data_IF_797268912787
#
_entry.id   IF_797268912787
#
_cell.length_a   1.000
_cell.length_b   1.000
_cell.length_c   1.000
_cell.angle_alpha   90.00
_cell.angle_beta   90.00
_cell.angle_gamma   90.00
#
_symmetry.space_group_name_H-M   'P 1'
#
loop_
_entity.id
_entity.type
_entity.pdbx_description
1 polymer ?
#
# COMPACT_ATOMS: atom_id res chain seq x y z
N UNK A 1 32.91 10.94 -44.04
CA UNK A 1 31.80 10.00 -43.96
C UNK A 1 31.98 10.42 -42.10
N UNK A 2 31.19 11.35 -41.74
CA UNK A 2 31.26 11.59 -40.34
C UNK A 2 29.49 11.81 -39.78
N UNK A 3 28.99 11.63 -40.85
CA UNK A 3 27.55 12.05 -40.49
C UNK A 3 26.77 10.78 -40.68
N UNK A 4 27.02 9.85 -40.63
CA UNK A 4 26.31 8.50 -39.76
C UNK A 4 26.48 7.66 -38.16
N UNK A 5 27.29 8.40 -37.81
CA UNK A 5 27.84 7.85 -36.07
C UNK A 5 27.04 8.85 -35.24
N UNK A 6 26.90 10.06 -35.38
CA UNK A 6 25.92 10.78 -34.87
C UNK A 6 24.60 10.22 -34.70
N UNK A 7 23.67 9.93 -35.85
CA UNK A 7 22.52 9.08 -36.03
C UNK A 7 22.17 7.97 -35.32
N UNK A 8 23.24 7.56 -35.28
CA UNK A 8 23.27 5.81 -34.49
C UNK A 8 23.18 5.70 -32.84
N UNK A 9 23.95 6.69 -32.66
CA UNK A 9 24.14 7.56 -31.04
C UNK A 9 22.87 7.72 -30.32
N UNK A 10 22.31 8.91 -31.06
CA UNK A 10 21.47 9.26 -31.06
C UNK A 10 19.89 8.35 -31.19
N UNK A 11 19.70 7.54 -32.04
CA UNK A 11 18.74 6.71 -32.49
C UNK A 11 18.95 5.56 -30.08
N UNK A 12 20.10 5.37 -30.03
CA UNK A 12 19.79 4.06 -29.42
C UNK A 12 19.97 5.35 -28.10
N UNK A 13 20.05 5.92 -27.44
CA UNK A 13 19.97 6.93 -26.39
C UNK A 13 18.42 7.19 -26.46
N UNK A 14 17.86 7.58 -27.51
CA UNK A 14 16.45 7.85 -27.77
C UNK A 14 15.64 6.74 -27.39
N UNK A 15 15.99 5.52 -27.70
CA UNK A 15 15.42 3.89 -27.64
C UNK A 15 15.45 3.84 -26.06
N UNK A 16 16.52 4.01 -25.91
CA UNK A 16 16.96 3.63 -24.05
C UNK A 16 16.24 4.74 -23.01
N UNK A 17 15.86 5.65 -23.58
CA UNK A 17 14.63 6.44 -23.06
C UNK A 17 13.18 6.02 -23.16
N UNK A 18 13.03 5.66 -24.58
CA UNK A 18 11.94 5.44 -24.51
C UNK A 18 10.95 4.12 -23.95
N UNK A 19 12.60 3.15 -23.84
CA UNK A 19 12.27 1.93 -22.75
C UNK A 19 12.25 2.06 -21.51
N UNK A 20 13.36 3.05 -21.04
CA UNK A 20 13.46 3.18 -19.68
C UNK A 20 11.90 3.99 -19.17
N UNK A 21 10.89 4.95 -19.93
CA UNK A 21 10.14 5.50 -19.49
C UNK A 21 8.91 4.71 -19.33
N UNK A 22 8.96 2.94 -20.02
CA UNK A 22 8.24 2.40 -20.32
C UNK A 22 7.62 1.60 -18.82
N UNK A 23 8.65 1.73 -17.87
CA UNK A 23 8.70 1.18 -17.03
C UNK A 23 8.16 1.42 -14.87
N UNK A 24 8.35 3.10 -15.41
CA UNK A 24 7.81 4.00 -14.47
C UNK A 24 6.09 3.29 -14.15
N UNK A 25 5.61 2.89 -13.14
CA UNK A 25 4.65 2.78 -12.75
C UNK A 25 3.73 4.24 -12.24
N UNK A 26 2.82 4.48 -12.77
CA UNK A 26 1.85 6.03 -13.03
C UNK A 26 0.76 5.58 -11.96
N UNK A 27 0.44 6.99 -11.43
CA UNK A 27 -0.56 6.67 -10.96
C UNK A 27 -2.06 6.41 -11.29
N UNK A 28 -1.95 6.48 -12.59
CA UNK A 28 -2.71 5.92 -13.02
C UNK A 28 -2.94 4.10 -13.08
N UNK A 29 -1.27 3.59 -13.08
CA UNK A 29 -1.48 2.23 -13.07
C UNK A 29 -1.43 1.58 -11.83
N UNK A 30 -1.04 2.58 -10.86
CA UNK A 30 -1.71 2.39 -9.58
C UNK A 30 -3.04 2.46 -9.24
N UNK A 31 -4.02 3.01 -9.55
CA UNK A 31 -5.32 3.16 -9.54
C UNK A 31 -5.77 1.75 -9.89
N UNK A 32 -5.31 1.61 -11.65
CA UNK A 32 -5.75 0.32 -12.14
C UNK A 32 -5.44 -0.72 -11.57
N UNK A 33 -4.28 -1.18 -11.16
CA UNK A 33 -4.01 -2.11 -10.19
C UNK A 33 -4.88 -2.37 -8.73
N UNK A 34 -5.12 -1.14 -7.73
CA UNK A 34 -5.09 -1.13 -6.56
C UNK A 34 -6.42 -0.57 -6.07
N UNK A 35 -7.00 0.54 -6.62
CA UNK A 35 -8.26 1.40 -6.56
C UNK A 35 -9.72 0.51 -6.75
N UNK A 36 -10.36 0.07 -5.95
CA UNK A 36 -11.59 -0.06 -6.19
C UNK A 36 -12.96 0.58 -4.96
N UNK A 37 -13.49 1.60 -5.40
CA UNK A 37 -14.04 2.31 -4.36
C UNK A 37 -15.14 2.79 -4.78
N UNK A 38 -16.39 2.79 -4.56
CA UNK A 38 -16.80 1.70 -3.49
C UNK A 38 -16.35 0.19 -3.95
N UNK A 39 -16.63 -0.80 -2.71
CA UNK A 39 -16.24 -2.17 -3.31
C UNK A 39 -17.34 -2.45 -4.50
N UNK A 40 -16.52 -2.94 -5.36
CA UNK A 40 -17.58 -3.38 -6.57
C UNK A 40 -18.26 -4.86 -6.28
N UNK A 41 -19.28 -5.04 -6.28
CA UNK A 41 -20.26 -6.42 -6.52
C UNK A 41 -19.96 -7.19 -7.29
N UNK A 42 -18.85 -7.53 -7.95
CA UNK A 42 -17.95 -7.98 -8.87
C UNK A 42 -17.95 -9.53 -9.10
N UNK A 43 -18.69 -10.46 -8.99
CA UNK A 43 -18.71 -11.82 -9.24
C UNK A 43 -18.21 -12.53 -7.80
N UNK A 44 -18.40 -13.76 -7.77
CA UNK A 44 -18.26 -14.32 -6.66
C UNK A 44 -17.02 -15.44 -6.88
N UNK A 45 -15.99 -15.69 -6.50
CA UNK A 45 -15.21 -15.00 -5.79
C UNK A 45 -14.77 -13.14 -6.78
N UNK A 46 -14.74 -12.77 -5.87
CA UNK A 46 -14.89 -10.98 -6.32
C UNK A 46 -12.85 -10.85 -6.81
N UNK A 47 -12.21 -11.63 -5.90
CA UNK A 47 -10.55 -11.81 -6.37
C UNK A 47 -10.91 -12.10 -7.62
N UNK A 48 -11.09 -13.55 -8.23
CA UNK A 48 -10.96 -14.35 -9.22
C UNK A 48 -11.48 -12.89 -10.63
N UNK A 49 -12.69 -12.59 -9.97
CA UNK A 49 -13.09 -11.91 -11.30
C UNK A 49 -12.30 -10.36 -11.52
N UNK A 50 -11.81 -9.99 -10.15
CA UNK A 50 -11.35 -7.97 -10.60
C UNK A 50 -9.62 -8.55 -10.68
N UNK A 51 -9.41 -9.65 -10.73
CA UNK A 51 -7.77 -9.73 -11.23
C UNK A 51 -8.16 -9.94 -12.60
N UNK A 52 -8.70 -10.38 -13.10
CA UNK A 52 -8.91 -10.68 -14.52
C UNK A 52 -9.40 -9.08 -15.17
N UNK A 53 -10.50 -8.87 -14.39
CA UNK A 53 -11.03 -7.58 -15.16
C UNK A 53 -9.82 -6.39 -15.45
N UNK A 54 -8.80 -6.58 -13.90
CA UNK A 54 -7.80 -5.34 -14.23
C UNK A 54 -6.25 -5.93 -14.97
N UNK A 55 -6.68 -6.69 -15.63
CA UNK A 55 -5.59 -7.74 -16.74
C UNK A 55 -4.67 -8.20 -15.66
N UNK A 56 -4.63 -8.50 -14.31
CA UNK A 56 -3.56 -9.21 -13.55
C UNK A 56 -3.11 -10.74 -13.31
N UNK A 57 -3.98 -11.30 -14.58
CA UNK A 57 -4.00 -12.80 -14.79
C UNK A 57 -3.17 -13.26 -16.09
N UNK A 58 -2.63 -12.06 -16.85
CA UNK A 58 -1.93 -12.46 -18.42
C UNK A 58 -0.40 -11.54 -17.89
N UNK A 59 0.59 -12.21 -18.64
CA UNK A 59 0.53 -13.45 -19.50
C UNK A 59 0.59 -14.49 -18.46
N UNK A 60 1.04 -14.11 -16.78
CA UNK A 60 1.27 -14.81 -15.80
C UNK A 60 0.36 -14.13 -14.46
N UNK A 61 -0.23 -14.94 -13.63
CA UNK A 61 -0.94 -14.58 -12.52
C UNK A 61 -0.11 -13.80 -11.96
N UNK A 62 -0.58 -12.62 -11.61
CA UNK A 62 0.09 -12.09 -10.47
C UNK A 62 -0.01 -12.36 -8.76
N UNK A 63 0.66 -12.66 -8.71
CA UNK A 63 0.53 -13.82 -7.04
C UNK A 63 -0.32 -12.96 -6.33
N UNK A 64 -0.51 -11.99 -5.93
CA UNK A 64 -0.97 -11.20 -5.20
C UNK A 64 -1.52 -10.23 -5.89
N UNK A 65 -2.29 -9.06 -5.03
CA UNK A 65 -2.88 -7.90 -5.40
C UNK A 65 -3.97 -7.32 -3.93
N UNK A 66 -3.69 -6.15 -3.44
CA UNK A 66 -4.47 -5.53 -2.87
C UNK A 66 -5.25 -4.50 -3.73
N UNK A 67 -6.33 -4.41 -3.63
CA UNK A 67 -7.63 -3.98 -3.91
C UNK A 67 -8.12 -2.76 -2.56
N UNK A 68 -7.74 -1.32 -2.74
CA UNK A 68 -8.16 -0.04 -1.76
C UNK A 68 -9.69 0.01 -1.84
N UNK A 69 -10.59 0.17 -0.92
CA UNK A 69 -11.91 0.41 -0.64
C UNK A 69 -12.08 2.08 0.14
N UNK A 70 -11.49 2.96 -0.07
CA UNK A 70 -11.50 4.50 0.57
C UNK A 70 -11.36 5.29 -0.91
N UNK A 71 -12.11 6.44 -0.66
CA UNK A 71 -11.79 8.01 -1.36
C UNK A 71 -10.35 7.96 -1.79
N UNK A 72 -9.99 8.28 -3.05
CA UNK A 72 -9.06 8.88 -3.89
C UNK A 72 -8.08 9.97 -2.69
N UNK A 73 -8.70 10.47 -2.22
CA UNK A 73 -8.08 11.72 -1.56
C UNK A 73 -7.58 11.24 -0.51
N UNK A 74 -7.96 10.15 0.34
CA UNK A 74 -7.75 9.29 1.25
C UNK A 74 -6.21 8.94 0.76
N UNK A 75 -6.31 8.62 -0.37
CA UNK A 75 -5.24 7.61 -0.72
C UNK A 75 -3.64 8.37 -1.16
N UNK A 76 -4.04 9.49 -1.81
CA UNK A 76 -3.55 10.59 -2.32
C UNK A 76 -2.69 11.23 -0.59
N UNK A 77 -3.69 11.46 -0.04
CA UNK A 77 -3.23 11.83 1.53
C UNK A 77 -1.78 11.00 2.23
N UNK A 78 -2.09 10.29 1.94
CA UNK A 78 -0.87 8.95 2.28
C UNK A 78 0.26 9.38 1.75
N UNK A 79 0.45 10.20 0.62
CA UNK A 79 1.88 10.84 -0.04
C UNK A 79 2.35 12.33 1.13
N UNK A 80 1.54 12.71 1.72
CA UNK A 80 2.03 14.08 2.83
C UNK A 80 1.69 13.83 3.98
N UNK A 81 1.98 14.56 4.76
CA UNK A 81 2.12 14.68 6.32
C UNK A 81 0.69 14.72 6.72
N UNK A 82 -0.21 15.26 6.13
CA UNK A 82 -1.67 15.04 6.66
C UNK A 82 -2.24 13.25 6.85
N UNK A 83 -1.94 12.70 5.80
CA UNK A 83 -2.69 10.91 6.03
C UNK A 83 -1.23 9.96 6.26
N UNK A 84 -0.03 10.69 6.22
CA UNK A 84 1.06 9.75 6.09
C UNK A 84 2.02 10.15 7.05
N UNK A 85 3.00 8.28 7.51
CA UNK A 85 4.02 8.19 8.13
C UNK A 85 5.41 7.98 7.21
N UNK A 86 6.46 8.86 7.04
CA UNK A 86 7.62 7.78 6.34
C UNK A 86 8.12 7.10 7.53
N UNK A 87 8.18 6.14 6.77
CA UNK A 87 8.51 4.40 7.50
C UNK A 87 10.13 4.06 6.53
N UNK A 88 10.17 4.42 5.38
CA UNK A 88 11.36 4.25 4.58
C UNK A 88 12.17 5.65 3.78
N UNK A 89 12.85 6.14 3.15
CA UNK A 89 13.39 6.95 1.97
C UNK A 89 12.40 7.16 1.09
N UNK A 90 11.85 6.03 0.73
CA UNK A 90 10.80 5.67 -0.43
C UNK A 90 9.07 5.18 -0.13
N UNK A 91 9.36 5.39 1.21
CA UNK A 91 8.22 4.69 1.65
C UNK A 91 7.30 5.29 2.65
N UNK A 92 5.80 5.33 2.36
CA UNK A 92 4.54 5.91 3.48
C UNK A 92 3.72 5.19 3.74
N UNK A 93 3.10 5.30 4.97
CA UNK A 93 2.77 4.38 5.85
C UNK A 93 1.42 5.27 5.82
N UNK A 94 0.03 4.88 5.91
CA UNK A 94 -1.37 5.90 6.18
C UNK A 94 -0.84 5.58 7.70
N UNK A 95 -1.28 6.87 8.40
CA UNK A 95 -2.05 7.05 9.71
C UNK A 95 -2.91 6.18 10.44
N UNK A 96 -3.98 5.93 9.32
CA UNK A 96 -5.37 5.39 9.36
C UNK A 96 -5.32 4.06 8.61
N UNK A 97 -6.13 3.32 9.32
CA UNK A 97 -7.02 1.86 8.48
C UNK A 97 -7.55 2.05 7.57
N UNK A 98 -7.22 1.48 6.72
CA UNK A 98 -8.53 1.53 5.45
C UNK A 98 -8.81 0.00 4.85
N UNK A 99 -10.28 -0.07 4.58
CA UNK A 99 -10.70 -1.28 3.87
C UNK A 99 -10.04 -1.85 2.54
N UNK A 100 -9.51 -3.05 2.84
CA UNK A 100 -8.79 -3.46 1.74
C UNK A 100 -9.32 -5.16 1.37
N UNK A 101 -9.36 -5.30 0.02
CA UNK A 101 -9.40 -7.06 0.01
C UNK A 101 -8.18 -7.21 -0.35
N UNK A 102 -7.48 -7.89 0.18
CA UNK A 102 -6.41 -8.81 -0.33
C UNK A 102 -6.64 -9.94 -1.01
N UNK A 103 -5.72 -10.23 -2.22
CA UNK A 103 -6.13 -11.11 -3.08
C UNK A 103 -5.20 -12.11 -3.13
N UNK A 104 -5.16 -13.41 -3.14
CA UNK A 104 -3.67 -13.75 -3.22
C UNK A 104 -3.64 -15.48 -3.85
N UNK A 105 -3.12 -16.05 -4.84
CA UNK A 105 -3.19 -16.74 -5.51
C UNK A 105 -2.83 -17.87 -4.37
N UNK A 106 -3.94 -18.98 -4.69
CA UNK A 106 -4.20 -20.04 -3.94
C UNK A 106 -3.19 -21.53 -3.64
N UNK A 107 -3.00 -21.63 -4.55
CA UNK A 107 -2.11 -22.36 -5.44
C UNK A 107 -0.58 -22.05 -6.60
N UNK A 108 -0.75 -22.67 -7.41
CA UNK A 108 -0.15 -22.80 -8.69
C UNK A 108 -0.37 -21.52 -9.22
N UNK A 109 0.80 -20.59 -9.91
CA UNK A 109 0.44 -19.57 -11.02
C UNK A 109 0.37 -19.78 -12.52
N UNK A 110 0.08 -21.27 -12.58
CA UNK A 110 -0.55 -21.66 -13.87
C UNK A 110 -2.38 -21.45 -14.08
N UNK A 111 -2.35 -21.14 -14.83
CA UNK A 111 -4.49 -21.23 -15.29
C UNK A 111 -5.17 -22.18 -15.11
N UNK A 112 -6.14 -21.83 -14.75
CA UNK A 112 -6.62 -21.07 -14.43
C UNK A 112 -6.25 -19.81 -12.66
N UNK A 113 -6.28 -18.83 -12.69
CA UNK A 113 -5.76 -17.79 -11.72
C UNK A 113 -7.22 -17.97 -10.66
N UNK A 114 -6.37 -18.53 -9.71
CA UNK A 114 -7.37 -18.51 -8.17
C UNK A 114 -6.85 -18.32 -7.13
N UNK A 115 -7.96 -17.48 -6.90
CA UNK A 115 -7.63 -16.59 -5.89
C UNK A 115 -8.38 -16.66 -4.18
N UNK A 116 -7.37 -16.43 -3.26
CA UNK A 116 -7.79 -16.07 -1.91
C UNK A 116 -8.35 -14.62 -1.82
N UNK A 117 -9.22 -14.34 -0.35
CA UNK A 117 -9.39 -13.17 -0.73
C UNK A 117 -9.27 -12.88 1.28
N UNK A 118 -9.11 -12.03 1.62
CA UNK A 118 -8.99 -11.69 3.24
C UNK A 118 -9.70 -10.09 2.88
N UNK A 119 -10.70 -9.69 3.16
CA UNK A 119 -10.77 -8.20 3.66
C UNK A 119 -11.06 -7.83 4.95
N UNK A 120 -9.89 -6.65 4.90
CA UNK A 120 -9.79 -6.48 6.55
C UNK A 120 -9.42 -4.90 6.00
N UNK A 121 -9.67 -3.84 7.57
CA UNK A 121 -8.96 -2.78 7.74
C UNK A 121 -7.48 -3.13 7.89
N UNK A 122 -6.35 -2.37 7.18
CA UNK A 122 -4.95 -2.42 7.07
C UNK A 122 -4.56 -1.03 6.73
N UNK A 123 -3.47 -0.78 7.28
CA UNK A 123 -2.71 0.30 7.03
C UNK A 123 -2.09 0.14 5.50
N UNK A 124 -2.52 1.48 4.46
CA UNK A 124 -1.78 1.72 2.96
C UNK A 124 -0.14 1.54 3.59
N UNK A 125 0.60 1.30 2.91
CA UNK A 125 1.91 1.45 2.48
C UNK A 125 2.07 1.42 0.82
N UNK A 126 2.95 2.44 0.76
CA UNK A 126 2.93 3.15 -0.80
C UNK A 126 4.04 3.91 -1.11
N UNK A 127 4.61 3.75 -1.80
CA UNK A 127 6.01 4.48 -2.75
C UNK A 127 5.12 5.52 -3.43
N UNK A 128 5.67 7.06 -3.41
CA UNK A 128 5.35 8.48 -3.53
C UNK A 128 6.38 8.98 -4.37
N UNK A 129 5.21 9.80 -5.56
CA UNK A 129 6.83 10.41 -6.46
C UNK A 129 5.42 11.86 -6.71
N UNK A 130 6.12 12.40 -6.74
CA UNK A 130 5.12 13.69 -6.66
C UNK A 130 3.65 14.19 -5.91
N UNK A 131 4.23 13.85 -4.62
CA UNK A 131 2.99 13.27 -3.99
C UNK A 131 1.93 12.85 -4.20
N UNK A 132 2.06 11.52 -5.37
CA UNK A 132 0.75 10.67 -5.60
C UNK A 132 1.44 9.03 -5.61
N UNK A 133 0.58 7.93 -4.86
CA UNK A 133 1.31 7.19 -5.07
C UNK A 133 1.44 6.31 -6.22
N UNK A 134 2.30 5.45 -6.91
CA UNK A 134 3.21 5.12 -7.47
C UNK A 134 3.13 3.51 -7.68
N UNK A 135 3.27 3.43 -6.82
CA UNK A 135 3.58 1.20 -6.35
C UNK A 135 3.40 1.54 -4.67
N UNK A 136 2.20 0.39 -5.21
CA UNK A 136 1.52 -0.26 -3.52
C UNK A 136 2.72 -1.14 -2.70
N UNK A 137 3.09 -0.96 -1.67
CA UNK A 137 4.31 -1.92 -0.80
C UNK A 137 2.98 -2.98 0.02
N UNK A 138 3.34 -4.38 -0.64
CA UNK A 138 2.93 -5.23 0.28
C UNK A 138 2.57 -5.16 1.46
N UNK A 139 1.44 -4.96 1.98
CA UNK A 139 1.37 -4.71 3.64
C UNK A 139 1.77 -5.81 4.40
N UNK A 140 1.40 -7.11 4.03
CA UNK A 140 1.49 -8.44 4.68
C UNK A 140 3.39 -8.84 5.28
N UNK A 141 3.80 -8.26 4.51
CA UNK A 141 5.38 -8.59 4.85
C UNK A 141 6.63 -7.94 5.58
N UNK A 142 5.46 -6.47 5.66
CA UNK A 142 6.05 -5.46 6.76
C UNK A 142 5.55 -5.46 7.64
N UNK A 143 4.29 -6.38 8.19
CA UNK A 143 4.07 -6.85 9.47
C UNK A 143 4.71 -7.47 10.06
N UNK A 144 5.31 -8.09 9.44
CA UNK A 144 6.65 -9.16 9.82
C UNK A 144 7.80 -8.44 10.49
N UNK A 145 8.60 -7.20 9.77
CA UNK A 145 9.31 -6.65 9.79
C UNK A 145 9.55 -5.37 10.74
N UNK A 146 8.92 -5.15 11.09
CA UNK A 146 8.02 -3.95 12.10
C UNK A 146 8.12 -3.98 13.00
N UNK A 147 8.69 -5.43 13.70
CA UNK A 147 7.75 -6.02 14.78
C UNK A 147 8.67 -5.07 16.12
N UNK A 148 8.13 -4.56 16.84
CA UNK A 148 8.91 -4.01 18.13
C UNK A 148 10.01 -2.86 18.16
N UNK A 149 10.57 -2.20 16.75
CA UNK A 149 11.66 -1.88 16.78
C UNK A 149 11.03 0.20 16.85
N UNK A 150 9.75 0.08 15.98
CA UNK A 150 9.05 1.21 15.94
C UNK A 150 7.70 1.72 16.84
N UNK A 151 7.50 0.96 17.61
CA UNK A 151 6.68 0.44 18.88
C UNK A 151 7.89 1.83 20.37
N UNK A 152 8.85 1.48 19.84
CA UNK A 152 9.65 2.32 20.96
C UNK A 152 10.19 3.78 19.98
N UNK A 153 10.21 4.20 18.79
CA UNK A 153 10.40 5.38 18.20
C UNK A 153 8.98 5.91 18.50
N UNK A 154 7.99 5.55 18.40
CA UNK A 154 6.36 6.00 18.33
C UNK A 154 6.62 6.58 20.26
N UNK A 155 6.53 5.66 20.88
CA UNK A 155 6.60 6.01 22.36
C UNK A 155 7.67 7.56 22.57
N UNK A 156 8.66 7.67 21.59
CA UNK A 156 9.89 8.47 22.48
C UNK A 156 9.24 9.59 21.31
N UNK A 157 8.68 9.43 20.56
CA UNK A 157 8.33 11.15 19.65
C UNK A 157 7.06 11.39 20.14
N UNK A 158 6.06 10.63 20.61
CA UNK A 158 5.15 11.40 21.28
C UNK A 158 4.43 10.53 22.35
N UNK A 159 4.74 10.97 23.79
CA UNK A 159 4.22 10.30 24.98
C UNK A 159 2.66 10.66 25.38
N UNK A 160 2.05 12.08 24.75
CA UNK A 160 1.05 12.57 25.34
C UNK A 160 0.12 11.58 24.48
N UNK A 161 -0.13 10.86 23.46
CA UNK A 161 -1.18 10.12 22.88
C UNK A 161 -1.99 8.56 24.47
N UNK A 162 -1.55 8.77 25.59
CA UNK A 162 -1.42 7.62 26.27
C UNK A 162 -2.14 8.05 27.57
N UNK A 163 -2.30 9.61 27.48
CA UNK A 163 -3.59 10.23 28.80
C UNK A 163 -4.33 11.55 28.20
N UNK A 164 -5.07 10.28 27.34
CA UNK A 164 -6.56 10.88 27.61
C UNK A 164 -7.34 10.24 28.58
N UNK A 165 -8.09 10.15 29.96
CA UNK A 165 -8.54 9.96 30.45
C UNK A 165 -9.82 9.75 30.53
N UNK A 166 -10.99 9.13 29.54
CA UNK A 166 -12.66 9.41 29.88
C UNK A 166 -12.99 7.89 29.87
N UNK A 167 -13.70 7.75 31.58
CA UNK A 167 -14.35 8.06 32.73
C UNK A 167 -14.09 7.31 33.46
N UNK A 168 -13.59 8.29 35.00
CA UNK A 168 -14.29 7.81 36.12
C UNK A 168 -15.48 7.11 37.09
N UNK A 169 -15.68 6.44 37.53
CA UNK A 169 -16.82 5.68 38.73
C UNK A 169 -16.50 4.35 38.84
N UNK A 170 -16.69 4.12 39.86
CA UNK A 170 -16.26 4.31 41.31
C UNK A 170 -15.56 2.71 41.97
N UNK A 171 -14.84 3.33 43.02
CA UNK A 171 -14.40 2.23 44.24
C UNK A 171 -13.97 3.60 45.05
N UNK A 172 -13.73 3.51 46.46
CA UNK A 172 -13.83 4.46 47.56
C UNK A 172 -12.38 4.00 47.93
N UNK A 173 -11.75 5.37 49.16
CA UNK A 173 -10.84 5.59 49.06
C UNK A 173 -9.82 4.29 50.26
N UNK A 174 -8.82 4.24 50.29
CA UNK A 174 -7.57 4.18 51.24
C UNK A 174 -8.28 4.13 53.14
N UNK A 175 -7.49 3.18 53.66
CA UNK A 175 -6.69 3.97 54.92
C UNK A 175 -5.48 2.79 55.45
N UNK A 176 -4.58 3.68 55.23
CA UNK A 176 -3.03 3.61 56.08
C UNK A 176 -3.02 3.44 57.06
N UNK A 177 -2.75 2.72 57.99
CA UNK A 177 -2.42 2.55 59.38
C UNK A 177 -1.34 1.31 59.38
N UNK A 178 -0.12 1.43 58.93
CA UNK A 178 0.82 1.69 60.63
C UNK A 178 0.61 1.15 61.72
N UNK A 179 1.28 0.07 62.21
CA UNK A 179 2.41 -0.14 63.15
C UNK A 179 3.25 -1.06 62.42
#
# INVERSE_FOLDING_TARGET
MIFKRVGLGLFILVAAVVILGTFAQTYKDFLKQHYDHPKSSVGNPYCNTMMKKRGMTKPKCKEVNTFIHTKKNNIIAVCTDEGGIAIDDRLQRSKQKYLVTNCRIKGSLTKPCEYSEDTSPRHLVTACEDKLPVHQWWTIYIMGSLSQKDRRRQKVENPSLLRDPIQVILRPEKAKMKQ
#
